data_IF_804413778865
#
_entry.id   IF_804413778865
#
_cell.length_a   1.000
_cell.length_b   1.000
_cell.length_c   1.000
_cell.angle_alpha   90.00
_cell.angle_beta   90.00
_cell.angle_gamma   90.00
#
_symmetry.space_group_name_H-M   'P 1'
#
loop_
_entity.id
_entity.type
_entity.pdbx_description
1 polymer ?
#
# COMPACT_ATOMS: atom_id res chain seq x y z
N UNK A 1 -82.63 -6.81 16.94
CA UNK A 1 -81.62 -7.37 15.64
C UNK A 1 -81.45 -6.28 14.16
N UNK A 2 -82.41 -6.20 14.00
CA UNK A 2 -82.79 -5.26 12.95
C UNK A 2 -81.86 -3.57 12.93
N UNK A 3 -82.37 -2.86 13.70
CA UNK A 3 -81.76 -1.58 14.29
C UNK A 3 -80.08 -1.39 14.62
N UNK A 4 -79.45 -2.68 15.28
CA UNK A 4 -78.13 -3.04 15.16
C UNK A 4 -77.26 -3.10 13.93
N UNK A 5 -78.07 -4.06 13.05
CA UNK A 5 -77.42 -4.24 11.61
C UNK A 5 -77.75 -2.91 10.82
N UNK A 6 -78.93 -2.10 10.57
CA UNK A 6 -78.52 -0.51 10.08
C UNK A 6 -77.73 0.18 10.58
N UNK A 7 -77.32 0.08 11.59
CA UNK A 7 -76.58 1.43 12.67
C UNK A 7 -75.03 0.91 11.96
N UNK A 8 -74.46 -0.16 11.87
CA UNK A 8 -73.58 -1.25 11.01
C UNK A 8 -72.70 -1.07 9.87
N UNK A 9 -74.27 -0.99 9.15
CA UNK A 9 -74.08 -0.98 7.68
C UNK A 9 -73.93 0.65 7.10
N UNK A 10 -74.42 1.96 8.20
CA UNK A 10 -74.05 3.46 7.88
C UNK A 10 -72.74 3.79 8.33
N UNK A 11 -72.15 2.99 9.56
CA UNK A 11 -70.82 3.49 9.95
C UNK A 11 -70.02 2.16 9.17
N UNK A 12 -70.32 1.11 8.13
CA UNK A 12 -69.39 1.24 7.80
C UNK A 12 -68.58 1.66 6.11
N UNK A 13 -70.31 2.05 5.72
CA UNK A 13 -70.28 2.46 4.58
C UNK A 13 -69.35 4.51 5.13
N UNK A 14 -69.69 5.04 5.90
CA UNK A 14 -68.94 6.19 6.11
C UNK A 14 -67.11 5.64 6.44
N UNK A 15 -67.15 4.42 7.44
CA UNK A 15 -65.38 4.39 7.40
C UNK A 15 -64.94 4.32 5.40
N UNK A 16 -65.66 3.40 5.02
CA UNK A 16 -65.07 2.93 3.78
C UNK A 16 -64.63 4.19 3.04
N UNK A 17 -65.71 5.18 2.50
CA UNK A 17 -65.41 6.56 2.08
C UNK A 17 -64.81 7.56 2.55
N UNK A 18 -64.18 7.28 4.10
CA UNK A 18 -62.94 8.27 4.51
C UNK A 18 -61.79 7.41 3.97
N UNK A 19 -61.95 6.55 4.03
CA UNK A 19 -60.67 5.24 3.66
C UNK A 19 -60.64 5.67 2.30
N UNK A 20 -61.70 5.54 1.20
CA UNK A 20 -61.28 5.99 -0.20
C UNK A 20 -60.75 7.62 -0.35
N UNK A 21 -61.07 8.49 0.57
CA UNK A 21 -60.84 9.94 0.82
C UNK A 21 -59.57 9.77 0.56
N UNK A 22 -59.24 9.21 2.17
CA UNK A 22 -57.53 9.46 2.25
C UNK A 22 -56.50 8.56 1.35
N UNK A 23 -57.24 7.78 1.04
CA UNK A 23 -56.20 6.97 -0.17
C UNK A 23 -56.55 7.58 -1.37
N UNK A 24 -56.77 8.24 -2.08
CA UNK A 24 -56.68 9.11 -3.11
C UNK A 24 -56.52 10.30 -2.64
N UNK A 25 -56.74 10.86 -1.80
CA UNK A 25 -55.37 12.37 -1.27
C UNK A 25 -53.95 11.73 -1.10
N UNK A 26 -53.76 10.73 -0.45
CA UNK A 26 -52.50 10.22 -0.30
C UNK A 26 -52.13 9.52 -1.08
N UNK A 27 -52.35 9.18 -2.46
CA UNK A 27 -52.10 8.87 -3.77
C UNK A 27 -51.59 10.33 -4.75
N UNK A 28 -52.28 10.93 -4.45
CA UNK A 28 -52.16 12.18 -4.96
C UNK A 28 -51.53 12.81 -4.68
N UNK A 29 -50.77 12.76 -3.17
CA UNK A 29 -49.91 13.65 -3.10
C UNK A 29 -48.76 12.39 -2.97
N UNK A 30 -48.90 11.50 -2.86
CA UNK A 30 -47.43 10.78 -3.28
C UNK A 30 -46.97 10.52 -4.37
N UNK A 31 -47.74 10.45 -5.22
CA UNK A 31 -47.33 10.84 -6.88
C UNK A 31 -46.67 12.39 -6.99
N UNK A 32 -47.33 13.35 -6.49
CA UNK A 32 -46.67 14.44 -6.39
C UNK A 32 -45.34 14.51 -6.30
N UNK A 33 -45.32 13.80 -4.79
CA UNK A 33 -43.70 14.14 -4.43
C UNK A 33 -42.94 13.12 -4.92
N UNK A 34 -43.44 11.81 -5.77
CA UNK A 34 -42.54 10.62 -6.16
C UNK A 34 -42.02 11.58 -7.55
N UNK A 35 -43.14 11.98 -8.49
CA UNK A 35 -42.27 13.07 -9.43
C UNK A 35 -41.95 13.95 -9.39
N UNK A 36 -41.16 14.65 -8.56
CA UNK A 36 -40.66 15.83 -8.02
C UNK A 36 -38.75 15.37 -7.67
N UNK A 37 -39.38 14.04 -6.84
CA UNK A 37 -38.01 13.13 -6.69
C UNK A 37 -37.27 12.78 -7.55
N UNK A 38 -37.67 12.32 -8.49
CA UNK A 38 -37.21 11.42 -9.46
C UNK A 38 -37.05 12.16 -10.88
N UNK A 39 -36.23 13.56 -10.78
CA UNK A 39 -35.63 13.56 -11.81
C UNK A 39 -34.57 12.87 -12.80
N UNK A 40 -34.94 12.67 -13.74
CA UNK A 40 -34.25 11.76 -15.22
C UNK A 40 -32.63 12.10 -15.06
N UNK A 41 -32.44 13.26 -15.06
CA UNK A 41 -30.90 13.59 -14.98
C UNK A 41 -30.20 13.13 -13.44
N UNK A 42 -30.72 13.17 -12.13
CA UNK A 42 -29.79 12.41 -11.59
C UNK A 42 -29.58 10.92 -11.33
N UNK A 43 -30.63 10.40 -11.72
CA UNK A 43 -30.75 8.93 -11.90
C UNK A 43 -29.39 8.41 -13.00
N UNK A 44 -29.15 9.71 -14.42
CA UNK A 44 -28.01 9.55 -15.55
C UNK A 44 -26.69 9.91 -14.66
N UNK A 45 -26.96 11.12 -14.02
CA UNK A 45 -25.62 11.27 -13.19
C UNK A 45 -25.11 9.94 -12.35
N UNK A 46 -25.80 9.30 -11.74
CA UNK A 46 -24.99 8.24 -10.70
C UNK A 46 -25.05 7.16 -11.43
N UNK A 47 -25.95 6.79 -12.78
CA UNK A 47 -25.36 5.61 -13.52
C UNK A 47 -24.18 5.85 -14.21
N UNK A 48 -23.71 7.00 -14.76
CA UNK A 48 -22.37 8.14 -15.55
C UNK A 48 -21.41 8.02 -14.30
N UNK A 49 -21.48 8.44 -13.27
CA UNK A 49 -20.84 7.97 -12.34
C UNK A 49 -20.46 6.96 -11.96
N UNK A 50 -21.25 5.41 -11.65
CA UNK A 50 -21.13 4.09 -11.74
C UNK A 50 -19.95 3.40 -12.80
N UNK A 51 -20.53 4.40 -13.99
CA UNK A 51 -19.73 3.53 -15.28
C UNK A 51 -18.24 4.35 -15.12
N UNK A 52 -18.34 5.66 -14.99
CA UNK A 52 -16.46 6.14 -14.82
C UNK A 52 -16.20 5.19 -14.11
N UNK A 53 -16.19 5.01 -12.71
CA UNK A 53 -15.72 4.68 -11.29
C UNK A 53 -15.21 2.73 -11.91
N UNK A 54 -16.42 1.96 -12.47
CA UNK A 54 -16.02 0.84 -12.90
C UNK A 54 -14.83 0.62 -14.10
N UNK A 55 -14.73 1.90 -15.37
CA UNK A 55 -13.33 2.34 -16.05
C UNK A 55 -12.35 2.64 -15.33
N UNK A 56 -12.38 3.41 -14.47
CA UNK A 56 -10.94 3.52 -13.57
C UNK A 56 -10.70 2.17 -12.94
N UNK A 57 -11.29 1.71 -11.86
CA UNK A 57 -11.10 0.46 -11.46
C UNK A 57 -10.38 -0.41 -12.85
N UNK A 58 -11.31 -0.90 -14.17
CA UNK A 58 -10.38 -1.66 -14.99
C UNK A 58 -9.38 -0.92 -15.71
N UNK A 59 -9.02 0.02 -15.88
CA UNK A 59 -8.34 1.13 -16.11
C UNK A 59 -6.76 0.57 -14.99
N UNK A 60 -7.10 0.84 -14.18
CA UNK A 60 -6.10 0.61 -13.09
C UNK A 60 -5.39 -0.65 -12.79
N UNK A 61 -6.61 -1.88 -12.91
CA UNK A 61 -6.43 -3.42 -13.31
C UNK A 61 -5.63 -3.49 -14.48
N UNK A 62 -5.98 -3.18 -15.38
CA UNK A 62 -4.61 -3.32 -16.65
C UNK A 62 -3.48 -2.71 -16.29
N UNK A 63 -3.32 -1.50 -15.54
CA UNK A 63 -1.82 -0.87 -15.59
C UNK A 63 -1.50 -1.59 -14.77
N UNK A 64 -1.82 -2.09 -13.88
CA UNK A 64 -0.87 -3.13 -12.55
C UNK A 64 -0.33 -4.47 -13.52
N UNK A 65 -1.39 -5.24 -13.69
CA UNK A 65 -0.95 -6.07 -14.63
C UNK A 65 -0.34 -6.07 -15.85
N UNK A 66 -0.02 -4.77 -16.29
CA UNK A 66 1.11 -4.28 -17.25
C UNK A 66 2.28 -4.14 -16.85
N UNK A 67 2.47 -3.52 -15.45
CA UNK A 67 3.82 -3.66 -14.40
C UNK A 67 4.68 -4.41 -14.20
N UNK A 68 3.49 -5.19 -13.59
CA UNK A 68 4.25 -6.68 -13.27
C UNK A 68 4.30 -7.70 -14.06
N UNK A 69 3.93 -7.29 -15.54
CA UNK A 69 4.42 -8.27 -16.94
C UNK A 69 6.09 -7.86 -17.08
N UNK A 70 5.95 -5.92 -17.29
CA UNK A 70 7.01 -5.40 -17.35
C UNK A 70 8.27 -6.13 -16.79
N UNK A 71 7.94 -5.89 -15.08
CA UNK A 71 8.68 -6.47 -13.80
C UNK A 71 9.61 -7.95 -14.38
N UNK A 72 8.45 -8.72 -14.41
CA UNK A 72 8.92 -10.11 -14.67
C UNK A 72 9.88 -9.99 -15.64
N UNK A 73 9.46 -9.43 -16.60
CA UNK A 73 10.52 -9.57 -18.08
C UNK A 73 12.12 -8.85 -17.56
N UNK A 74 11.54 -7.59 -16.81
CA UNK A 74 12.79 -7.31 -16.14
C UNK A 74 13.85 -8.17 -15.02
N UNK A 75 13.21 -8.93 -14.20
CA UNK A 75 13.59 -9.76 -13.33
C UNK A 75 14.16 -10.90 -14.33
N UNK A 76 13.75 -11.18 -14.91
CA UNK A 76 13.62 -12.44 -15.83
C UNK A 76 15.27 -12.33 -16.62
N UNK A 77 15.18 -10.89 -17.18
CA UNK A 77 17.01 -10.32 -17.73
C UNK A 77 17.98 -10.40 -16.58
N UNK A 78 17.36 -9.49 -15.53
CA UNK A 78 18.65 -9.48 -14.35
C UNK A 78 19.00 -11.21 -14.47
N UNK A 79 18.29 -12.18 -13.94
CA UNK A 79 18.46 -13.48 -13.70
C UNK A 79 19.63 -14.11 -14.52
N UNK A 80 19.38 -13.70 -16.05
CA UNK A 80 19.60 -14.05 -17.14
C UNK A 80 21.36 -13.51 -17.28
N UNK A 81 21.36 -12.26 -16.81
CA UNK A 81 22.90 -11.34 -16.70
C UNK A 81 23.72 -12.11 -15.18
N UNK A 82 23.08 -12.18 -14.58
CA UNK A 82 23.34 -13.07 -12.90
C UNK A 82 23.81 -14.30 -13.69
N UNK A 83 23.25 -15.41 -14.49
CA UNK A 83 23.47 -16.27 -14.40
C UNK A 83 25.31 -16.43 -15.83
N UNK A 84 25.05 -15.40 -16.47
CA UNK A 84 26.12 -14.91 -17.31
C UNK A 84 27.36 -14.90 -16.76
N UNK A 85 27.21 -13.98 -15.56
CA UNK A 85 28.62 -13.29 -14.53
C UNK A 85 29.09 -14.72 -14.05
N UNK A 86 27.79 -15.39 -13.53
CA UNK A 86 28.22 -16.75 -12.75
C UNK A 86 29.37 -17.42 -13.65
N UNK A 87 28.90 -17.83 -14.82
CA UNK A 87 28.99 -18.79 -15.77
C UNK A 87 30.84 -18.50 -16.25
N UNK A 88 30.76 -16.83 -16.30
CA UNK A 88 32.06 -15.99 -16.37
C UNK A 88 33.23 -16.56 -15.75
N UNK A 89 32.78 -16.28 -14.11
CA UNK A 89 33.67 -16.13 -13.55
C UNK A 89 34.01 -18.33 -13.08
N UNK A 90 32.94 -19.38 -13.62
CA UNK A 90 33.76 -20.37 -13.39
C UNK A 90 34.51 -20.69 -14.52
N UNK A 91 34.40 -20.40 -15.84
CA UNK A 91 34.86 -20.49 -16.60
C UNK A 91 36.45 -20.15 -16.20
N UNK A 92 36.63 -18.54 -16.01
CA UNK A 92 37.73 -17.89 -15.56
C UNK A 92 38.51 -18.80 -14.45
N UNK A 93 37.78 -18.95 -13.10
CA UNK A 93 38.24 -19.98 -12.46
C UNK A 93 39.21 -21.05 -13.02
N UNK A 94 38.79 -22.05 -13.86
CA UNK A 94 39.02 -23.12 -14.22
C UNK A 94 40.31 -22.78 -15.02
N UNK A 95 40.04 -21.34 -16.41
CA UNK A 95 41.42 -20.88 -16.95
C UNK A 95 42.47 -20.77 -16.18
N UNK A 96 42.42 -19.95 -15.47
CA UNK A 96 43.26 -19.38 -14.44
C UNK A 96 43.77 -20.62 -13.54
N UNK A 97 43.05 -21.16 -12.70
CA UNK A 97 43.69 -22.46 -12.45
C UNK A 97 44.53 -23.74 -13.12
N UNK A 98 44.75 -23.55 -14.31
CA UNK A 98 45.32 -24.36 -15.08
C UNK A 98 46.16 -25.41 -14.75
N UNK A 99 46.05 -26.41 -13.99
CA UNK A 99 47.24 -27.25 -13.42
C UNK A 99 48.67 -26.67 -14.15
N UNK A 100 48.99 -26.67 -15.39
CA UNK A 100 50.43 -26.04 -16.29
C UNK A 100 50.79 -24.62 -15.44
N UNK A 101 49.73 -23.80 -14.99
CA UNK A 101 50.33 -22.82 -14.06
C UNK A 101 50.33 -22.80 -12.90
N UNK A 102 49.79 -23.53 -12.15
CA UNK A 102 49.62 -24.34 -10.62
C UNK A 102 50.95 -24.74 -10.58
N UNK A 103 51.18 -25.85 -11.86
CA UNK A 103 52.80 -26.65 -11.25
C UNK A 103 54.07 -25.35 -11.75
N UNK A 104 53.45 -24.47 -12.35
CA UNK A 104 54.65 -23.48 -12.94
C UNK A 104 54.86 -22.53 -11.41
N UNK A 105 54.13 -22.31 -10.69
CA UNK A 105 53.50 -21.65 -9.59
C UNK A 105 54.49 -22.45 -8.52
N UNK A 106 54.05 -23.68 -8.28
CA UNK A 106 54.99 -25.04 -7.54
C UNK A 106 56.23 -24.56 -7.60
N UNK A 107 56.63 -24.93 -9.27
CA UNK A 107 58.17 -25.37 -9.52
C UNK A 107 58.72 -23.98 -9.32
N UNK A 108 58.04 -22.82 -9.18
CA UNK A 108 58.80 -21.23 -8.89
C UNK A 108 58.71 -21.29 -7.42
N UNK A 109 58.08 -21.89 -6.45
CA UNK A 109 57.64 -21.57 -5.52
C UNK A 109 58.70 -22.75 -4.15
N UNK A 110 58.86 -23.76 -5.09
CA UNK A 110 59.90 -24.69 -4.53
C UNK A 110 61.18 -24.34 -3.49
N UNK A 111 61.27 -23.26 -3.82
CA UNK A 111 62.65 -22.63 -3.43
C UNK A 111 62.24 -22.23 -1.94
N UNK A 112 61.14 -21.74 -0.93
CA UNK A 112 61.46 -21.01 0.08
C UNK A 112 59.76 -20.77 1.27
N UNK A 113 58.84 -21.53 0.71
CA UNK A 113 57.80 -20.99 1.60
C UNK A 113 57.23 -22.27 2.40
N UNK A 114 58.11 -21.88 3.84
CA UNK A 114 57.51 -22.93 4.82
C UNK A 114 56.00 -22.07 5.38
N UNK A 115 55.03 -22.12 4.86
CA UNK A 115 53.38 -22.04 5.21
C UNK A 115 53.13 -22.88 6.98
N UNK A 116 52.79 -22.23 7.89
CA UNK A 116 52.58 -22.82 8.89
C UNK A 116 51.28 -21.47 9.03
N UNK A 117 50.14 -22.92 8.99
CA UNK A 117 49.11 -21.95 8.89
C UNK A 117 48.03 -21.99 10.17
N UNK A 118 47.79 -20.47 10.16
CA UNK A 118 46.89 -20.11 11.58
C UNK A 118 45.54 -20.05 11.09
N UNK A 119 45.24 -21.18 11.75
CA UNK A 119 43.38 -21.88 11.91
C UNK A 119 43.37 -20.73 12.55
N UNK A 120 42.07 -19.64 11.93
CA UNK A 120 40.91 -19.08 12.58
C UNK A 120 40.01 -19.87 13.14
N UNK A 121 39.99 -20.35 14.38
CA UNK A 121 39.27 -21.37 15.05
C UNK A 121 38.16 -20.47 15.48
N UNK A 122 36.95 -20.02 15.36
CA UNK A 122 36.14 -19.79 16.63
C UNK A 122 35.53 -18.32 16.42
N UNK A 123 35.61 -17.43 15.49
CA UNK A 123 34.98 -16.18 15.47
C UNK A 123 33.76 -16.83 14.49
N UNK A 124 32.47 -16.48 16.02
CA UNK A 124 31.29 -17.16 15.69
C UNK A 124 30.49 -16.23 14.51
N UNK A 125 30.46 -15.83 13.20
CA UNK A 125 29.88 -14.72 12.51
C UNK A 125 28.26 -15.10 12.55
N UNK A 126 28.03 -14.36 13.86
CA UNK A 126 26.31 -14.11 13.98
C UNK A 126 25.55 -13.22 12.87
N UNK A 127 24.88 -13.70 12.02
CA UNK A 127 24.17 -13.06 11.15
C UNK A 127 23.40 -11.84 11.91
N UNK A 128 23.48 -10.59 11.56
CA UNK A 128 22.92 -9.77 12.18
C UNK A 128 21.40 -9.37 12.06
N UNK A 129 21.16 -9.18 14.03
CA UNK A 129 20.27 -9.35 13.96
C UNK A 129 19.10 -8.44 14.12
N UNK A 130 19.02 -8.13 13.08
CA UNK A 130 17.90 -6.71 12.51
C UNK A 130 16.54 -7.08 12.47
N UNK A 131 15.89 -8.10 12.98
CA UNK A 131 14.41 -8.78 13.12
C UNK A 131 14.11 -8.85 13.88
N UNK A 132 14.51 -8.52 15.38
CA UNK A 132 13.88 -8.70 16.52
C UNK A 132 12.48 -7.96 16.53
N UNK A 133 11.92 -8.12 17.01
CA UNK A 133 10.76 -7.31 17.27
C UNK A 133 10.83 -6.79 18.56
N UNK A 134 10.25 -5.40 18.37
CA UNK A 134 10.95 -4.69 19.77
C UNK A 134 9.80 -4.57 20.67
N UNK A 135 10.21 -3.56 22.07
CA UNK A 135 9.46 -3.72 23.17
C UNK A 135 8.43 -2.45 22.98
N UNK A 136 7.12 -1.87 23.19
CA UNK A 136 6.20 -1.34 22.79
C UNK A 136 6.81 -0.34 23.49
N UNK A 137 7.07 0.64 22.29
CA UNK A 137 7.12 2.29 22.63
C UNK A 137 8.67 2.66 22.30
N UNK A 138 9.83 1.61 21.63
CA UNK A 138 10.69 1.35 20.83
C UNK A 138 11.03 1.76 19.29
N UNK A 139 10.90 3.23 18.94
CA UNK A 139 11.32 4.09 17.40
C UNK A 139 12.14 2.64 17.08
N UNK A 140 12.03 2.18 15.64
CA UNK A 140 12.69 1.75 14.70
C UNK A 140 14.01 2.53 13.95
N UNK A 141 14.78 1.53 13.44
CA UNK A 141 16.31 2.51 13.27
C UNK A 141 15.66 3.09 11.49
N UNK A 142 14.69 2.63 11.27
CA UNK A 142 14.06 3.21 10.04
C UNK A 142 12.79 3.71 10.31
N UNK A 143 12.55 4.33 11.72
CA UNK A 143 11.48 5.81 12.26
C UNK A 143 11.78 6.84 11.53
N UNK A 144 10.94 7.54 11.12
CA UNK A 144 11.01 9.28 11.11
C UNK A 144 11.77 9.65 12.19
N UNK A 145 11.50 8.93 13.23
CA UNK A 145 11.78 9.91 14.68
C UNK A 145 13.37 9.63 14.97
N UNK A 146 13.85 8.63 14.64
CA UNK A 146 15.14 7.99 14.34
C UNK A 146 16.44 8.98 14.70
N UNK A 147 16.80 9.20 15.70
CA UNK A 147 17.90 10.51 15.77
C UNK A 147 17.49 11.39 16.03
N UNK A 148 16.45 11.56 16.63
CA UNK A 148 15.53 13.09 16.78
C UNK A 148 15.13 13.05 18.34
N UNK A 149 16.21 13.11 19.22
CA UNK A 149 15.99 12.92 20.40
C UNK A 149 16.12 14.71 20.76
N UNK A 150 14.43 14.90 21.07
CA UNK A 150 14.35 16.93 21.07
C UNK A 150 15.17 17.00 22.77
N UNK A 151 16.41 16.87 23.18
CA UNK A 151 16.98 17.70 24.08
C UNK A 151 16.66 19.29 24.08
N UNK A 152 15.66 19.42 24.69
CA UNK A 152 15.18 20.90 24.30
C UNK A 152 16.74 21.46 25.39
N UNK A 153 17.33 22.52 24.88
CA UNK A 153 18.26 23.53 26.05
C UNK A 153 17.99 24.35 26.31
N UNK A 154 17.34 24.47 27.75
CA UNK A 154 16.90 25.86 28.32
C UNK A 154 18.12 26.94 28.18
N UNK A 155 17.57 27.71 26.79
CA UNK A 155 18.84 28.89 26.70
C UNK A 155 17.79 30.29 26.70
N UNK A 156 17.95 31.33 27.47
CA UNK A 156 17.17 32.51 27.77
C UNK A 156 17.96 33.41 26.28
N UNK A 157 17.30 33.70 25.85
CA UNK A 157 18.15 34.69 24.49
C UNK A 157 19.26 36.01 25.64
N UNK A 158 20.14 36.25 24.75
CA UNK A 158 20.60 37.67 25.08
C UNK A 158 20.22 38.91 24.65
N UNK A 159 19.78 39.96 24.88
CA UNK A 159 19.37 41.48 24.63
C UNK A 159 20.76 41.69 23.48
N UNK A 160 19.78 42.07 22.02
CA UNK A 160 20.79 42.97 20.75
C UNK A 160 20.06 44.31 21.11
N UNK A 161 21.15 45.43 21.40
CA UNK A 161 20.67 46.68 20.87
C UNK A 161 19.85 46.88 19.32
N UNK A 162 19.41 48.01 20.09
CA UNK A 162 18.81 48.48 18.55
C UNK A 162 19.12 49.84 17.95
N UNK A 163 19.80 49.37 16.39
CA UNK A 163 20.56 50.91 15.93
C UNK A 163 20.01 52.52 15.98
N UNK A 164 20.33 53.49 16.26
CA UNK A 164 19.15 54.99 16.52
C UNK A 164 19.63 55.31 14.80
N UNK A 165 18.61 55.46 14.17
CA UNK A 165 18.33 56.42 12.89
C UNK A 165 18.50 57.52 13.76
N UNK A 166 19.29 58.65 12.66
CA UNK A 166 19.43 60.01 13.10
C UNK A 166 18.20 60.90 12.43
N UNK A 167 17.68 61.83 13.35
CA UNK A 167 16.34 62.81 13.25
C UNK A 167 17.53 63.86 13.73
#
# INVERSE_FOLDING_TARGET
MLTITEVILFSLETLIMVCAIVLCVGALLGALISRTFLPPEQKRDLEQSLQLTRQELNQYQQDVAQHFAETSKLVHNLTQSYKEVHEHLAKGAVELTNSEISRKIIAAGEGTLNLEGTSIEGAAVEPPKDWAPKTPGESGTLSEDYGHDEEEPVHQPPHVPVPKKAG
#
